data_IF_976562911422
#
_entry.id   IF_976562911422
#
_cell.length_a   1.000
_cell.length_b   1.000
_cell.length_c   1.000
_cell.angle_alpha   90.00
_cell.angle_beta   90.00
_cell.angle_gamma   90.00
#
_symmetry.space_group_name_H-M   'P 1'
#
loop_
_entity.id
_entity.type
_entity.pdbx_description
1 polymer ?
#
# COMPACT_ATOMS: atom_id res chain seq x y z
N UNK A 1 -0.11 -5.85 2.68
CA UNK A 1 -0.97 -5.75 3.85
C UNK A 1 -1.04 -7.01 4.35
N UNK A 2 -1.54 -7.97 3.73
CA UNK A 2 -1.58 -9.48 4.25
C UNK A 2 -0.06 -10.27 4.33
N UNK A 3 0.73 -9.75 3.51
CA UNK A 3 1.94 -10.23 3.79
C UNK A 3 2.77 -9.83 5.14
N UNK A 4 2.10 -8.27 5.09
CA UNK A 4 3.16 -7.17 5.60
C UNK A 4 2.68 -7.29 7.13
N UNK A 5 1.51 -7.65 7.47
CA UNK A 5 0.89 -8.06 8.65
C UNK A 5 -0.42 -7.34 9.32
N UNK A 6 -1.07 -6.90 8.38
CA UNK A 6 -2.01 -5.81 8.88
C UNK A 6 -2.87 -6.95 9.65
N UNK A 7 -3.56 -6.43 10.56
CA UNK A 7 -4.35 -7.18 12.05
C UNK A 7 -5.88 -7.89 10.91
N UNK A 8 -6.27 -6.90 9.51
CA UNK A 8 -7.10 -7.50 8.61
C UNK A 8 -7.34 -7.12 7.43
N UNK A 9 -7.77 -7.64 6.44
CA UNK A 9 -7.15 -6.96 4.92
C UNK A 9 -8.76 -7.32 4.63
N UNK A 10 -9.04 -6.91 3.55
CA UNK A 10 -10.36 -6.73 2.79
C UNK A 10 -10.15 -6.72 1.90
N UNK A 11 -11.37 -7.32 0.54
CA UNK A 11 -10.95 -6.96 -0.77
C UNK A 11 -12.34 -7.20 -1.49
N UNK A 12 -12.90 -5.88 -2.30
CA UNK A 12 -14.40 -5.79 -1.93
C UNK A 12 -14.66 -5.22 -3.74
N UNK A 13 -15.52 -5.62 -4.50
CA UNK A 13 -15.85 -5.25 -5.78
C UNK A 13 -17.02 -4.11 -5.47
N UNK A 14 -16.90 -3.36 -6.68
CA UNK A 14 -18.17 -2.48 -6.75
C UNK A 14 -18.40 -1.40 -5.64
N UNK A 15 -17.82 -1.04 -4.51
CA UNK A 15 -18.21 -0.07 -3.52
C UNK A 15 -17.78 1.32 -4.58
N UNK A 16 -18.44 2.20 -3.91
CA UNK A 16 -18.53 3.73 -4.23
C UNK A 16 -19.87 3.58 -6.17
N UNK A 17 -19.15 2.92 -6.71
CA UNK A 17 -19.81 3.14 -7.86
C UNK A 17 -20.50 1.83 -8.73
N UNK A 18 -21.09 1.21 -7.93
CA UNK A 18 -22.08 0.14 -8.19
C UNK A 18 -21.36 -1.64 -8.84
N UNK A 19 -22.39 -2.51 -9.03
CA UNK A 19 -21.19 -3.63 -9.50
C UNK A 19 -20.74 -3.88 -11.07
N UNK A 20 -19.35 -4.21 -10.70
CA UNK A 20 -18.39 -3.98 -12.60
C UNK A 20 -17.80 -3.10 -12.70
N UNK A 21 -17.99 -1.66 -11.76
CA UNK A 21 -17.12 -0.37 -12.08
C UNK A 21 -15.79 -0.08 -11.21
N UNK A 22 -15.59 -1.43 -10.22
CA UNK A 22 -14.99 -0.94 -9.02
C UNK A 22 -14.12 -1.78 -8.36
N UNK A 23 -12.86 -2.55 -8.31
CA UNK A 23 -12.36 -3.05 -7.09
C UNK A 23 -11.12 -2.53 -6.38
N UNK A 24 -11.44 -2.86 -5.46
CA UNK A 24 -10.40 -2.35 -4.45
C UNK A 24 -10.35 -3.01 -3.23
N UNK A 25 -9.31 -2.81 -2.18
CA UNK A 25 -8.68 -3.95 -1.02
C UNK A 25 -8.94 -2.57 -0.01
N UNK A 26 -9.05 -2.83 1.37
CA UNK A 26 -8.92 -2.24 2.75
C UNK A 26 -7.91 -2.80 3.12
N UNK A 27 -7.38 -2.46 4.58
CA UNK A 27 -6.49 -2.79 5.36
C UNK A 27 -7.05 -2.46 6.62
N UNK A 28 -6.92 -2.47 7.90
CA UNK A 28 -6.01 -2.28 9.04
C UNK A 28 -5.46 -2.31 10.67
N UNK A 29 -4.64 -1.79 10.87
CA UNK A 29 -3.30 -2.68 11.71
C UNK A 29 -3.92 -1.86 12.62
N UNK A 30 -3.93 -3.09 13.92
CA UNK A 30 -3.92 -2.47 15.49
C UNK A 30 -2.82 -2.29 16.07
N UNK A 31 -2.86 -0.90 16.43
CA UNK A 31 -1.50 -0.54 17.76
C UNK A 31 -1.91 -0.53 19.22
N UNK A 32 -1.80 -2.32 19.49
CA UNK A 32 -1.88 -3.01 20.82
C UNK A 32 -0.72 -2.49 22.35
N UNK A 33 -0.07 -1.25 21.50
CA UNK A 33 1.57 -1.35 22.55
C UNK A 33 2.34 -2.62 22.77
N UNK A 34 2.38 -3.33 21.66
CA UNK A 34 3.40 -4.76 21.77
C UNK A 34 4.59 -4.69 20.63
N UNK A 35 6.01 -5.17 20.99
CA UNK A 35 7.00 -4.71 20.42
C UNK A 35 6.22 -5.84 18.85
N UNK A 36 5.26 -6.89 19.08
CA UNK A 36 4.88 -7.44 17.66
C UNK A 36 4.33 -6.81 17.07
N UNK A 37 3.68 -5.99 17.13
CA UNK A 37 3.03 -5.10 16.75
C UNK A 37 3.81 -4.10 16.05
N UNK A 38 4.33 -2.99 16.57
CA UNK A 38 5.30 -2.23 16.14
C UNK A 38 5.87 -2.66 15.09
N UNK A 39 6.22 -3.93 14.92
CA UNK A 39 7.06 -4.57 13.59
C UNK A 39 5.92 -4.56 12.59
N UNK A 40 5.12 -5.21 12.83
CA UNK A 40 3.58 -4.97 11.55
C UNK A 40 3.43 -3.88 10.85
N UNK A 41 3.08 -2.82 11.80
CA UNK A 41 3.18 -1.53 11.64
C UNK A 41 4.33 -0.52 10.92
N UNK A 42 5.41 -1.01 11.25
CA UNK A 42 6.39 -0.82 10.44
C UNK A 42 6.36 -1.01 8.90
N UNK A 43 6.16 -2.49 8.44
CA UNK A 43 6.09 -2.80 7.23
C UNK A 43 4.46 -2.18 6.69
N UNK A 44 3.80 -2.47 7.36
CA UNK A 44 2.23 -2.31 6.55
C UNK A 44 1.89 -1.00 6.33
N UNK A 45 2.31 -0.08 7.25
CA UNK A 45 2.20 1.59 7.09
C UNK A 45 3.30 1.95 5.93
N UNK A 46 4.61 0.80 5.67
CA UNK A 46 5.18 1.48 4.33
C UNK A 46 5.05 1.11 3.45
N UNK A 47 4.57 -0.28 3.32
CA UNK A 47 4.46 -1.05 2.06
C UNK A 47 2.65 -0.35 1.42
N UNK A 48 1.76 -0.32 2.11
CA UNK A 48 0.65 0.32 1.68
C UNK A 48 0.39 1.43 0.63
N UNK A 49 1.16 2.65 1.32
CA UNK A 49 1.51 3.79 0.63
C UNK A 49 2.71 3.66 -0.20
N UNK A 50 3.33 2.71 -0.18
CA UNK A 50 4.85 2.46 -1.49
C UNK A 50 4.07 2.11 -2.48
N UNK A 51 2.77 1.21 -2.35
CA UNK A 51 2.07 0.31 -3.29
C UNK A 51 1.32 1.57 -4.29
N UNK A 52 1.09 3.04 -4.06
CA UNK A 52 0.49 3.77 -4.23
C UNK A 52 1.55 4.72 -5.27
N UNK A 53 2.48 4.76 -4.72
CA UNK A 53 3.23 5.37 -5.39
C UNK A 53 3.69 5.09 -6.57
N UNK A 54 4.32 3.45 -6.12
CA UNK A 54 4.93 1.96 -6.95
C UNK A 54 3.66 2.44 -8.57
N UNK A 55 2.57 2.21 -8.28
CA UNK A 55 1.18 2.38 -9.06
C UNK A 55 1.15 3.68 -9.90
N UNK A 56 1.73 4.85 -9.85
CA UNK A 56 1.75 5.73 -10.28
C UNK A 56 3.19 5.84 -10.74
N UNK A 57 3.97 5.96 -10.36
CA UNK A 57 5.56 5.83 -11.17
C UNK A 57 5.13 4.52 -12.15
N UNK A 58 5.05 3.57 -12.24
CA UNK A 58 4.76 2.91 -13.07
C UNK A 58 3.28 3.46 -14.69
N UNK A 59 2.89 4.03 -13.94
CA UNK A 59 2.01 5.04 -14.89
C UNK A 59 2.62 6.40 -15.72
N UNK A 60 3.81 6.51 -15.19
CA UNK A 60 4.46 7.63 -15.63
C UNK A 60 4.36 9.33 -15.01
N UNK A 61 3.98 8.99 -13.55
CA UNK A 61 3.80 10.08 -13.07
C UNK A 61 5.29 10.86 -12.57
N UNK A 62 5.79 11.55 -13.18
CA UNK A 62 6.97 12.51 -12.66
C UNK A 62 6.89 12.82 -10.88
N UNK A 63 5.68 13.00 -10.64
CA UNK A 63 6.27 13.80 -8.72
C UNK A 63 6.02 11.93 -7.79
N UNK A 64 5.51 10.82 -8.83
CA UNK A 64 5.58 9.43 -8.05
C UNK A 64 6.97 9.01 -8.20
N UNK A 65 7.54 9.12 -9.44
CA UNK A 65 8.36 8.87 -9.69
C UNK A 65 9.75 9.47 -8.76
N UNK A 66 9.68 10.69 -8.57
CA UNK A 66 10.50 11.76 -7.52
C UNK A 66 10.51 11.22 -5.76
N UNK A 67 9.05 11.05 -5.30
CA UNK A 67 8.85 10.66 -4.58
C UNK A 67 9.68 8.71 -4.20
N UNK A 68 9.25 7.95 -5.08
CA UNK A 68 9.90 6.99 -5.06
C UNK A 68 11.75 6.86 -5.16
N UNK A 69 12.60 7.78 -5.64
CA UNK A 69 13.60 7.92 -5.51
C UNK A 69 13.93 8.73 -4.27
N UNK A 70 13.21 9.50 -3.83
CA UNK A 70 13.36 10.24 -2.55
C UNK A 70 13.21 9.29 -1.38
N UNK A 71 12.35 8.21 -1.21
CA UNK A 71 11.91 7.16 -0.05
C UNK A 71 12.78 5.87 -0.48
N UNK A 72 13.48 5.89 -1.37
CA UNK A 72 14.68 4.68 -1.72
C UNK A 72 13.39 3.61 -1.75
N UNK A 73 12.54 3.61 -2.74
CA UNK A 73 11.53 2.06 -3.19
C UNK A 73 12.47 1.80 -4.04
N UNK A 74 12.48 0.25 -4.18
CA UNK A 74 13.00 -0.58 -5.28
C UNK A 74 11.50 -1.19 -6.06
N UNK A 75 11.78 -0.17 -7.18
CA UNK A 75 10.95 -0.19 -8.44
C UNK A 75 11.65 -0.89 -9.51
N UNK A 76 11.74 -2.08 -9.60
CA UNK A 76 12.55 -2.85 -10.41
C UNK A 76 13.03 -2.48 -12.12
N UNK A 77 11.56 -2.06 -12.58
CA UNK A 77 11.48 -1.62 -14.08
C UNK A 77 11.19 -0.25 -13.97
N UNK A 78 11.31 1.01 -12.98
CA UNK A 78 11.83 1.98 -13.13
C UNK A 78 12.97 2.20 -12.46
N UNK A 79 13.96 2.44 -13.21
CA UNK A 79 15.36 3.11 -12.90
C UNK A 79 15.98 4.20 -14.21
#
# INVERSE_FOLDING_TARGET
NTASGATWVSFHHGGGVGMGYSQHAGMVVVCDGTEAAAKRIERVLWNDPASGVMRHADAGYEAALACAREQGLDLPMAK
#
